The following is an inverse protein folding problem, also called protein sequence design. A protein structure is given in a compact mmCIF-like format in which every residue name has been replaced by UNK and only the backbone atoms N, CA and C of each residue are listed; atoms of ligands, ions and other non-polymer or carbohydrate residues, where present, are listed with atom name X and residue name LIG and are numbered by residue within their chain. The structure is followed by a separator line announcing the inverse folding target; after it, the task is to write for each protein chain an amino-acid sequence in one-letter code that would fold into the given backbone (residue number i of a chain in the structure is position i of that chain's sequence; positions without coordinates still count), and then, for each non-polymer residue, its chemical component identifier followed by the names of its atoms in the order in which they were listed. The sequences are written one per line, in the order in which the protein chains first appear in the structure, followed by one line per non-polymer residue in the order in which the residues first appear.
data_IF_945986678538
#
_entry.id   IF_945986678538
#
_cell.length_a   1.000
_cell.length_b   1.000
_cell.length_c   1.000
_cell.angle_alpha   90.00
_cell.angle_beta   90.00
_cell.angle_gamma   90.00
#
_symmetry.space_group_name_H-M   'P 1'
#
loop_
_entity.id
_entity.type
_entity.pdbx_description
1 polymer ?
#
# COMPACT_ATOMS: atom_id res chain seq x y z
N UNK A 1 -10.48 -19.14 -4.35
CA UNK A 1 -9.28 -18.47 -3.82
C UNK A 1 -10.08 -18.07 -1.79
N UNK A 2 -9.09 -17.53 -1.03
CA UNK A 2 -9.44 -17.91 0.21
C UNK A 2 -10.82 -16.30 0.29
N UNK A 3 -10.12 -15.11 -0.52
CA UNK A 3 -10.93 -14.16 -0.49
C UNK A 3 -12.73 -14.25 -0.71
N UNK A 4 -12.74 -15.38 -1.37
CA UNK A 4 -14.24 -15.45 -1.23
C UNK A 4 -15.01 -16.41 -0.18
N UNK A 5 -13.99 -16.76 0.83
CA UNK A 5 -14.42 -17.46 2.09
C UNK A 5 -14.21 -16.47 2.99
N UNK A 6 -13.61 -15.70 3.51
CA UNK A 6 -13.07 -14.46 4.30
C UNK A 6 -13.48 -13.06 3.88
N UNK A 7 -14.58 -12.48 2.56
CA UNK A 7 -14.77 -11.43 2.88
C UNK A 7 -16.16 -11.71 2.21
N UNK A 8 -17.04 -10.58 3.07
CA UNK A 8 -18.22 -10.18 3.39
C UNK A 8 -18.77 -9.86 1.98
N UNK A 9 -19.39 -10.41 0.89
CA UNK A 9 -20.07 -9.24 -0.16
C UNK A 9 -21.44 -8.93 0.10
N UNK A 10 -21.52 -8.06 -0.23
CA UNK A 10 -23.61 -8.03 -0.29
C UNK A 10 -24.55 -8.72 -0.70
N UNK A 11 -24.17 -8.67 -1.94
CA UNK A 11 -24.59 -9.65 -3.03
C UNK A 11 -24.31 -11.69 -2.99
N UNK A 12 -23.62 -11.41 -2.06
CA UNK A 12 -23.07 -12.98 -1.71
C UNK A 12 -23.54 -13.16 -0.14
N UNK A 13 -24.76 -12.95 0.76
CA UNK A 13 -25.00 -13.34 1.72
C UNK A 13 -24.99 -15.04 2.55
N UNK A 14 -24.78 -15.66 1.32
CA UNK A 14 -24.19 -17.42 1.61
C UNK A 14 -22.80 -17.18 2.15
N UNK A 15 -21.90 -16.71 1.33
CA UNK A 15 -20.44 -16.57 1.54
C UNK A 15 -20.55 -16.46 3.71
N UNK A 16 -20.24 -17.99 4.10
CA UNK A 16 -20.18 -17.92 5.16
C UNK A 16 -18.74 -18.44 5.98
N UNK A 17 -18.06 -17.53 7.14
CA UNK A 17 -17.04 -18.17 7.60
C UNK A 17 -16.67 -19.48 8.15
N UNK A 18 -17.48 -20.58 7.75
CA UNK A 18 -17.95 -21.79 8.53
C UNK A 18 -16.03 -22.53 8.61
N UNK A 19 -15.36 -22.48 7.13
CA UNK A 19 -14.12 -23.02 7.24
C UNK A 19 -13.36 -22.27 8.15
N UNK A 20 -13.17 -20.98 8.06
CA UNK A 20 -12.29 -20.19 9.11
C UNK A 20 -12.57 -20.23 10.35
N UNK A 21 -13.65 -20.61 10.81
CA UNK A 21 -14.13 -20.76 11.99
C UNK A 21 -13.60 -22.38 12.55
N UNK A 22 -13.40 -23.07 11.95
CA UNK A 22 -12.89 -24.40 12.41
C UNK A 22 -11.65 -24.62 11.96
N UNK A 23 -10.87 -23.84 11.33
CA UNK A 23 -9.59 -23.29 11.38
C UNK A 23 -9.29 -22.53 12.82
N UNK A 24 -9.81 -21.28 13.02
CA UNK A 24 -9.41 -20.84 14.32
C UNK A 24 -9.61 -21.51 15.30
N UNK A 25 -10.49 -22.61 15.88
CA UNK A 25 -11.16 -23.13 16.93
C UNK A 25 -9.93 -24.19 16.76
N UNK A 26 -9.33 -24.65 15.96
CA UNK A 26 -8.57 -26.42 15.94
C UNK A 26 -7.35 -25.51 16.16
N UNK A 27 -7.07 -24.25 15.40
CA UNK A 27 -5.72 -23.37 16.33
C UNK A 27 -5.96 -22.87 17.71
N UNK A 28 -6.75 -22.58 18.27
CA UNK A 28 -6.98 -22.22 19.68
C UNK A 28 -6.92 -23.34 20.56
N UNK A 29 -7.20 -24.65 20.34
CA UNK A 29 -7.41 -26.26 20.97
C UNK A 29 -5.62 -26.62 21.30
N UNK A 30 -4.81 -26.19 20.42
CA UNK A 30 -3.78 -26.19 20.05
C UNK A 30 -2.66 -25.20 21.31
N UNK A 31 -3.72 -24.25 21.61
CA UNK A 31 -2.95 -23.07 22.25
C UNK A 31 -2.05 -21.97 21.12
N UNK A 32 -2.23 -22.28 19.87
CA UNK A 32 -1.99 -21.21 18.81
C UNK A 32 -2.64 -20.17 18.89
N UNK A 33 -2.22 -19.01 18.91
CA UNK A 33 -2.42 -17.86 18.68
C UNK A 33 -3.52 -17.38 17.24
N UNK A 34 -4.16 -16.65 17.16
CA UNK A 34 -4.61 -16.30 15.62
C UNK A 34 -4.44 -15.26 15.93
N UNK A 35 -4.16 -14.61 14.36
CA UNK A 35 -3.67 -13.34 14.05
C UNK A 35 -4.26 -13.01 12.88
N UNK A 36 -5.49 -12.02 12.81
CA UNK A 36 -6.07 -11.41 11.67
C UNK A 36 -4.87 -10.11 11.38
N UNK A 37 -4.75 -10.13 9.87
CA UNK A 37 -4.33 -8.37 9.84
C UNK A 37 -5.00 -8.09 8.17
N UNK A 38 -5.93 -7.06 8.66
CA UNK A 38 -6.71 -6.01 7.65
C UNK A 38 -5.52 -5.31 6.36
N UNK A 39 -5.38 -5.36 5.38
CA UNK A 39 -4.63 -4.93 4.57
C UNK A 39 -5.45 -3.88 3.67
N UNK A 40 -6.85 -4.32 4.21
CA UNK A 40 -7.58 -3.64 3.00
C UNK A 40 -8.39 -2.43 4.03
N UNK A 41 -8.21 -2.29 4.82
CA UNK A 41 -8.87 -1.14 5.47
C UNK A 41 -7.62 0.53 4.84
N UNK A 42 -8.53 1.41 5.25
CA UNK A 42 -10.06 2.01 5.96
C UNK A 42 -11.35 1.42 4.79
N UNK A 43 -11.21 1.46 3.50
CA UNK A 43 -11.94 1.10 2.24
C UNK A 43 -12.92 -0.12 2.11
N UNK A 44 -12.21 -1.04 3.08
CA UNK A 44 -13.46 -2.45 2.96
C UNK A 44 -13.16 -2.83 3.96
N UNK A 45 -13.41 -2.08 5.36
CA UNK A 45 -13.62 -2.46 6.61
C UNK A 45 -14.71 -3.79 7.09
N UNK A 46 -15.95 -3.29 6.03
CA UNK A 46 -17.12 -4.11 6.47
C UNK A 46 -17.48 -5.66 5.93
N UNK A 47 -16.40 -5.53 5.00
CA UNK A 47 -15.97 -7.24 4.37
C UNK A 47 -15.89 -7.39 4.95
N UNK A 48 -14.36 -7.58 6.10
CA UNK A 48 -13.68 -8.07 6.94
C UNK A 48 -13.95 -8.46 7.89
N UNK A 49 -14.70 -7.16 9.02
CA UNK A 49 -15.25 -7.41 10.30
C UNK A 49 -15.11 -8.73 10.73
N UNK A 50 -16.64 -9.14 10.02
CA UNK A 50 -16.96 -10.78 10.66
C UNK A 50 -15.80 -11.80 10.53
N UNK A 51 -15.01 -11.82 9.60
CA UNK A 51 -13.94 -12.41 9.95
C UNK A 51 -12.99 -12.13 10.87
N UNK A 52 -12.57 -11.12 11.28
CA UNK A 52 -12.01 -10.54 11.74
C UNK A 52 -12.34 -10.77 13.27
N UNK A 53 -13.49 -10.47 13.41
CA UNK A 53 -14.00 -10.97 14.71
C UNK A 53 -13.75 -12.35 15.28
N UNK A 54 -13.49 -13.55 14.58
CA UNK A 54 -13.00 -14.51 14.32
C UNK A 54 -11.51 -15.08 15.35
N UNK A 55 -10.75 -13.76 15.31
CA UNK A 55 -9.53 -13.86 15.92
C UNK A 55 -8.97 -13.38 17.08
N UNK A 56 -7.65 -13.64 17.78
CA UNK A 56 -7.26 -13.48 19.35
C UNK A 56 -6.70 -12.43 19.10
N UNK A 57 -6.78 -11.73 18.00
CA UNK A 57 -5.45 -10.06 18.15
C UNK A 57 -5.81 -10.13 16.18
N UNK A 58 -5.93 -8.13 16.20
CA UNK A 58 -6.47 -7.62 15.05
C UNK A 58 -5.58 -6.72 14.47
N UNK A 59 -4.63 -7.07 13.79
CA UNK A 59 -4.12 -5.94 12.76
C UNK A 59 -4.61 -5.26 11.93
N UNK A 60 -4.69 -3.41 12.09
CA UNK A 60 -4.81 -3.05 10.89
C UNK A 60 -4.20 -2.02 10.18
N UNK A 61 -3.77 -1.54 8.97
CA UNK A 61 -3.05 -0.73 8.03
C UNK A 61 -3.20 0.87 8.67
N UNK A 62 -5.13 0.79 8.75
CA UNK A 62 -5.57 1.90 9.08
C UNK A 62 -6.06 2.43 10.71
N UNK A 63 -5.04 3.31 11.22
CA UNK A 63 -5.15 3.40 12.56
C UNK A 63 -6.75 3.81 13.13
N UNK A 64 -7.17 4.34 12.05
CA UNK A 64 -8.64 5.46 12.22
C UNK A 64 -10.06 3.91 12.03
N UNK A 65 -9.44 2.74 12.22
CA UNK A 65 -10.39 1.97 12.01
C UNK A 65 -10.37 1.49 13.36
N UNK A 66 -9.44 1.37 14.21
CA UNK A 66 -9.15 1.00 15.54
C UNK A 66 -10.80 0.84 16.23
N UNK A 67 -11.01 2.32 16.43
CA UNK A 67 -12.38 2.00 17.18
C UNK A 67 -13.61 1.32 16.76
N UNK A 68 -13.58 1.66 15.76
CA UNK A 68 -14.85 0.59 15.01
C UNK A 68 -14.55 -0.97 15.47
N UNK A 69 -13.48 -1.53 15.34
CA UNK A 69 -12.64 -3.14 16.09
C UNK A 69 -13.06 -2.97 17.03
N UNK A 70 -12.91 -1.94 17.96
CA UNK A 70 -13.25 -2.17 19.45
C UNK A 70 -14.62 -2.51 19.59
N UNK A 71 -15.94 -1.43 18.54
CA UNK A 71 -16.84 -1.03 19.21
C UNK A 71 -17.70 -2.84 18.78
N UNK A 72 -16.94 -3.57 17.79
CA UNK A 72 -17.43 -4.64 17.44
C UNK A 72 -16.92 -6.12 18.57
N UNK A 73 -15.30 -6.23 18.55
CA UNK A 73 -15.18 -7.23 19.38
C UNK A 73 -14.75 -6.93 20.85
N UNK A 74 -14.98 -5.66 20.88
CA UNK A 74 -15.53 -5.60 22.69
C UNK A 74 -13.05 -5.43 22.77
N UNK A 75 -13.22 -5.03 24.19
CA UNK A 75 -12.01 -4.70 24.68
C UNK A 75 -11.04 -5.95 25.32
N UNK A 76 -11.25 -7.10 25.36
CA UNK A 76 -10.99 -8.04 25.38
C UNK A 76 -9.68 -8.48 24.40
N UNK A 77 -10.49 -8.11 22.99
CA UNK A 77 -9.42 -8.34 21.67
C UNK A 77 -8.52 -7.15 21.32
N UNK A 78 -6.86 -7.26 21.31
CA UNK A 78 -6.18 -6.54 21.29
C UNK A 78 -5.85 -5.87 20.00
N UNK A 79 -6.53 -4.61 19.15
CA UNK A 79 -6.59 -4.49 18.46
C UNK A 79 -5.34 -3.17 17.79
N UNK A 80 -4.22 -3.50 16.66
CA UNK A 80 -3.28 -2.20 17.31
C UNK A 80 -3.33 -2.43 15.75
N UNK A 81 -2.15 -1.11 15.45
CA UNK A 81 -1.76 -0.85 13.68
C UNK A 81 -0.65 -1.54 13.41
N UNK A 82 -0.75 -2.19 12.05
CA UNK A 82 0.21 -2.70 11.87
C UNK A 82 0.58 -2.07 10.40
N UNK A 83 1.78 -0.82 10.23
CA UNK A 83 1.66 -0.74 8.63
C UNK A 83 2.34 -1.90 7.72
N UNK A 84 2.17 -1.78 6.56
CA UNK A 84 3.08 -2.11 5.51
C UNK A 84 4.74 -1.99 5.33
N UNK A 85 5.16 -3.29 4.70
CA UNK A 85 6.34 -3.71 5.03
C UNK A 85 6.68 -4.08 3.76
N UNK A 86 8.15 -4.23 3.67
CA UNK A 86 8.79 -4.45 1.91
C UNK A 86 9.67 -6.35 2.74
N UNK A 87 9.63 -6.81 1.29
CA UNK A 87 11.05 -8.27 1.59
C UNK A 87 12.21 -7.25 0.89
N UNK A 88 12.81 -7.42 1.72
CA UNK A 88 14.64 -6.57 1.32
C UNK A 88 15.26 -7.66 0.44
N UNK A 89 14.70 -9.15 0.12
CA UNK A 89 15.00 -10.16 -0.50
C UNK A 89 14.10 -9.47 -2.39
N UNK A 90 13.49 -8.62 -2.02
CA UNK A 90 12.48 -8.46 -3.60
C UNK A 90 12.78 -6.86 -3.73
N UNK A 91 13.01 -5.92 -3.06
CA UNK A 91 13.09 -4.67 -3.03
C UNK A 91 14.21 -4.15 -2.42
N UNK A 92 15.01 -4.28 -2.76
CA UNK A 92 16.66 -3.44 -2.37
C UNK A 92 16.94 -2.49 -3.25
N UNK A 93 18.01 -1.45 -2.97
CA UNK A 93 18.23 -0.62 -4.37
C UNK A 93 19.84 -1.35 -5.11
N UNK A 94 19.95 -0.41 -6.10
CA UNK A 94 20.62 -1.41 -7.34
C UNK A 94 21.86 0.05 -7.16
N UNK A 95 22.90 -0.46 -7.70
CA UNK A 95 24.23 0.70 -8.45
C UNK A 95 23.72 1.21 -9.71
N UNK A 96 23.29 0.31 -10.38
CA UNK A 96 22.82 0.62 -11.85
C UNK A 96 21.81 1.95 -11.85
N UNK A 97 22.26 2.68 -12.62
CA UNK A 97 21.25 3.95 -13.11
C UNK A 97 19.87 3.72 -13.41
N UNK A 98 19.17 4.70 -13.60
CA UNK A 98 17.85 4.35 -14.23
C UNK A 98 18.33 4.17 -16.16
N UNK A 99 17.58 3.29 -16.69
CA UNK A 99 17.49 3.45 -17.79
C UNK A 99 16.47 3.82 -18.75
N UNK A 100 15.35 4.28 -18.02
CA UNK A 100 14.00 5.31 -19.04
C UNK A 100 14.14 6.45 -18.06
N UNK A 101 14.83 7.86 -19.03
CA UNK A 101 14.29 9.01 -18.51
C UNK A 101 12.47 9.30 -18.36
N UNK A 102 11.67 8.21 -17.78
CA UNK A 102 10.53 8.48 -17.44
C UNK A 102 9.81 8.52 -16.59
N UNK A 103 8.82 8.87 -16.24
CA UNK A 103 7.93 8.57 -15.22
C UNK A 103 7.66 6.88 -14.98
N UNK A 104 7.39 6.14 -14.24
CA UNK A 104 6.90 4.67 -13.98
C UNK A 104 5.61 4.87 -13.28
N UNK A 105 4.54 4.00 -13.61
CA UNK A 105 3.57 3.86 -12.68
C UNK A 105 2.96 2.58 -12.62
N UNK A 106 3.26 1.61 -11.37
CA UNK A 106 2.33 0.19 -11.41
C UNK A 106 1.56 -0.24 -10.43
N UNK A 107 -0.03 -0.11 -11.08
CA UNK A 107 -1.27 -0.04 -10.48
C UNK A 107 -2.15 -0.02 -11.32
N UNK A 108 -3.29 0.23 -10.86
CA UNK A 108 -5.01 -0.40 -11.54
C UNK A 108 -5.75 1.51 -11.41
N UNK A 109 -5.86 1.57 -12.60
CA UNK A 109 -7.03 2.28 -12.57
C UNK A 109 -8.66 2.30 -12.68
N UNK A 110 -9.23 2.94 -12.07
CA UNK A 110 -11.28 2.55 -12.63
C UNK A 110 -11.54 4.01 -12.47
N UNK A 111 -12.84 3.97 -12.94
CA UNK A 111 -13.77 5.27 -13.56
C UNK A 111 -15.05 5.02 -12.28
N UNK A 112 -15.17 4.10 -12.47
CA UNK A 112 -16.63 3.58 -11.08
C UNK A 112 -16.53 3.37 -9.64
N UNK A 113 -14.93 3.77 -9.01
CA UNK A 113 -14.79 3.43 -8.17
C UNK A 113 -13.65 4.33 -7.66
N UNK A 114 -13.33 4.59 -6.72
CA UNK A 114 -12.24 5.45 -5.65
C UNK A 114 -11.84 6.88 -6.41
N UNK A 115 -13.04 7.37 -6.60
CA UNK A 115 -12.80 8.76 -8.01
C UNK A 115 -11.67 9.87 -7.11
N UNK A 116 -11.83 10.47 -5.82
CA UNK A 116 -10.55 10.92 -5.04
C UNK A 116 -8.82 10.48 -5.62
N UNK A 117 -8.57 9.20 -5.45
CA UNK A 117 -7.64 8.77 -6.20
C UNK A 117 -7.64 8.31 -7.59
N UNK A 118 -8.80 8.96 -8.11
CA UNK A 118 -8.68 8.57 -9.82
C UNK A 118 -8.16 10.15 -10.11
N UNK A 119 -8.75 10.97 -9.78
CA UNK A 119 -8.42 12.45 -9.66
C UNK A 119 -6.86 12.51 -9.40
N UNK A 120 -6.09 12.12 -8.57
CA UNK A 120 -4.80 12.67 -8.10
C UNK A 120 -3.91 11.73 -9.27
N UNK A 121 -4.14 10.35 -9.98
CA UNK A 121 -3.80 9.66 -10.90
C UNK A 121 -4.01 10.13 -12.14
N UNK A 122 -4.92 11.59 -12.41
CA UNK A 122 -4.83 11.87 -13.89
C UNK A 122 -3.97 13.18 -13.67
N UNK A 123 -4.08 13.85 -12.52
CA UNK A 123 -3.49 15.15 -12.21
C UNK A 123 -2.11 14.99 -12.08
N UNK A 124 -1.34 13.52 -11.98
CA UNK A 124 0.14 12.76 -11.83
C UNK A 124 0.37 12.51 -13.56
N UNK A 125 -0.44 12.01 -14.12
CA UNK A 125 -0.48 11.88 -15.60
C UNK A 125 0.00 13.03 -16.08
N UNK A 126 -1.03 13.91 -16.79
CA UNK A 126 -0.80 15.44 -17.13
C UNK A 126 0.64 15.74 -16.83
N UNK A 127 0.86 16.39 -15.48
CA UNK A 127 1.96 16.35 -15.21
C UNK A 127 3.06 15.74 -15.61
N UNK A 128 3.14 14.84 -16.25
CA UNK A 128 4.01 13.93 -17.14
C UNK A 128 4.12 13.98 -18.35
N UNK A 129 3.73 15.18 -18.80
CA UNK A 129 3.37 15.38 -20.47
C UNK A 129 5.20 16.00 -20.91
N UNK A 130 5.88 16.31 -19.93
CA UNK A 130 7.84 16.74 -20.43
C UNK A 130 8.64 15.26 -20.68
N UNK A 131 8.37 14.29 -19.84
CA UNK A 131 8.87 13.14 -19.79
C UNK A 131 8.53 11.82 -20.63
N UNK A 132 6.80 12.28 -20.20
CA UNK A 132 6.06 10.94 -19.97
C UNK A 132 5.99 9.91 -19.28
N UNK A 133 5.16 8.75 -19.64
CA UNK A 133 4.88 7.70 -18.13
C UNK A 133 4.54 6.55 -18.68
N UNK A 134 4.98 5.72 -18.37
CA UNK A 134 4.78 4.09 -18.62
C UNK A 134 4.16 3.84 -17.11
N UNK A 135 3.26 3.27 -17.71
CA UNK A 135 1.68 2.38 -16.55
C UNK A 135 1.78 0.58 -16.68
N UNK A 136 1.93 0.32 -15.83
CA UNK A 136 1.88 -1.29 -15.55
C UNK A 136 0.88 -1.27 -14.83
N UNK A 137 -0.16 -1.94 -15.84
CA UNK A 137 -1.63 -1.87 -15.75
C UNK A 137 -2.24 -3.89 -14.95
N UNK A 138 -2.53 -3.02 -13.81
CA UNK A 138 -2.93 -4.21 -12.92
C UNK A 138 -3.86 -5.34 -13.48
N UNK A 139 -4.89 -4.29 -13.69
CA UNK A 139 -6.61 -4.92 -14.60
C UNK A 139 -6.38 -4.81 -16.03
N UNK A 140 -5.03 -5.27 -16.72
CA UNK A 140 -5.17 -5.86 -18.00
C UNK A 140 -5.29 -6.20 -18.72
N UNK A 141 -5.78 -7.39 -17.88
CA UNK A 141 -6.24 -8.64 -18.05
C UNK A 141 -8.34 -8.48 -17.90
N UNK A 142 -8.99 -7.04 -17.63
CA UNK A 142 -10.14 -7.12 -17.96
C UNK A 142 -10.43 -6.24 -19.06
N UNK A 143 -11.79 -7.06 -19.71
CA UNK A 143 -12.58 -6.07 -20.57
C UNK A 143 -13.45 -5.05 -20.32
N UNK A 144 -13.57 -4.80 -19.18
CA UNK A 144 -14.60 -3.61 -18.70
C UNK A 144 -13.98 -2.53 -19.19
N UNK A 145 -14.27 -1.47 -19.82
CA UNK A 145 -13.94 0.22 -20.34
C UNK A 145 -13.00 0.66 -18.79
N UNK A 146 -14.38 0.24 -17.95
CA UNK A 146 -14.19 0.61 -16.25
C UNK A 146 -12.57 0.85 -15.96
N UNK A 147 -12.16 0.05 -16.79
CA UNK A 147 -10.44 -0.31 -15.77
C UNK A 147 -9.07 0.24 -16.98
N UNK A 148 -9.79 1.31 -17.97
CA UNK A 148 -9.33 1.73 -19.36
C UNK A 148 -8.66 3.12 -18.50
N UNK A 149 -6.93 3.34 -18.74
CA UNK A 149 -6.17 4.82 -18.43
C UNK A 149 -6.84 5.50 -19.16
N UNK A 150 -6.82 6.75 -18.91
CA UNK A 150 -7.27 8.29 -20.33
C UNK A 150 -5.94 7.49 -21.22
N UNK A 151 -6.08 8.16 -22.48
CA UNK A 151 -5.79 8.71 -23.80
C UNK A 151 -5.12 9.54 -23.73
N UNK A 152 -3.59 9.42 -23.59
CA UNK A 152 -3.05 10.37 -23.56
C UNK A 152 -1.66 10.37 -24.59
N UNK A 153 -0.87 11.09 -25.39
CA UNK A 153 -0.03 11.15 -26.32
C UNK A 153 0.99 10.68 -25.51
N UNK A 154 1.67 10.72 -24.59
CA UNK A 154 2.69 11.07 -23.63
C UNK A 154 2.44 9.33 -22.02
N UNK A 155 1.35 8.77 -21.87
CA UNK A 155 1.09 7.86 -21.25
C UNK A 155 1.15 6.24 -22.24
N UNK A 156 1.89 5.86 -22.12
CA UNK A 156 2.32 4.12 -22.49
C UNK A 156 1.53 3.34 -21.58
N UNK A 157 0.44 2.35 -22.14
CA UNK A 157 0.01 1.58 -21.31
C UNK A 157 0.31 0.01 -20.93
N UNK A 158 1.19 -0.93 -20.34
CA UNK A 158 2.02 -1.79 -20.30
C UNK A 158 1.13 -2.85 -19.78
N UNK A 159 1.05 -3.96 -20.26
CA UNK A 159 0.31 -5.34 -19.20
C UNK A 159 0.69 -5.21 -18.07
N UNK A 160 0.16 -5.94 -17.01
CA UNK A 160 0.65 -6.37 -15.71
C UNK A 160 1.70 -6.92 -16.06
N UNK A 161 2.69 -6.87 -14.52
CA UNK A 161 3.70 -8.03 -14.06
C UNK A 161 3.69 -8.77 -12.77
N UNK A 162 4.03 -9.69 -12.67
CA UNK A 162 4.75 -10.41 -11.62
C UNK A 162 5.11 -9.74 -10.27
N UNK A 163 4.62 -9.46 -8.86
CA UNK A 163 4.81 -8.50 -7.83
C UNK A 163 6.81 -8.84 -7.62
N UNK A 164 7.04 -9.98 -8.05
CA UNK A 164 8.66 -10.17 -8.43
C UNK A 164 9.32 -9.30 -8.90
N UNK A 165 8.38 -8.46 -10.22
CA UNK A 165 9.53 -7.95 -11.30
C UNK A 165 8.87 -6.34 -10.94
N UNK A 166 8.22 -5.74 -10.34
CA UNK A 166 7.85 -4.32 -9.67
C UNK A 166 9.30 -3.66 -9.19
N UNK A 167 10.29 -4.69 -8.74
CA UNK A 167 11.59 -3.88 -7.79
C UNK A 167 12.40 -3.62 -9.52
N UNK A 168 12.25 -4.21 -10.17
CA UNK A 168 13.37 -3.85 -11.11
C UNK A 168 12.77 -2.56 -11.74
N UNK A 169 11.14 -2.78 -12.09
CA UNK A 169 10.87 -1.35 -12.80
C UNK A 169 10.86 0.09 -12.02
N UNK A 170 10.94 0.19 -10.49
CA UNK A 170 11.33 0.69 -9.87
C UNK A 170 13.09 1.50 -9.42
N UNK A 171 14.00 0.95 -10.11
CA UNK A 171 15.01 0.98 -10.42
C UNK A 171 15.29 1.22 -11.77
N UNK A 172 14.73 0.71 -12.83
CA UNK A 172 14.68 1.17 -14.26
C UNK A 172 14.34 2.20 -14.72
N UNK A 173 13.29 2.97 -13.98
CA UNK A 173 12.93 4.21 -14.56
C UNK A 173 13.18 5.37 -13.64
N UNK A 174 13.46 6.67 -14.01
CA UNK A 174 14.00 7.56 -13.34
C UNK A 174 13.16 8.27 -12.76
N UNK A 175 11.81 8.26 -12.12
CA UNK A 175 10.77 8.24 -11.24
C UNK A 175 10.00 7.48 -10.81
N UNK A 176 9.00 7.22 -9.78
CA UNK A 176 7.82 6.15 -10.10
C UNK A 176 7.10 6.93 -9.29
N UNK A 177 6.01 6.92 -9.66
CA UNK A 177 4.61 7.59 -9.26
C UNK A 177 4.13 7.69 -8.12
N UNK A 178 3.69 7.50 -6.96
CA UNK A 178 2.36 6.93 -5.92
C UNK A 178 1.29 8.17 -5.75
N UNK A 179 0.40 6.85 -5.45
CA UNK A 179 -1.21 7.59 -5.42
C UNK A 179 -1.57 7.01 -4.28
N UNK A 180 -2.09 7.85 -2.83
CA UNK A 180 -2.60 7.22 -1.91
C UNK A 180 -3.96 7.18 -1.97
N UNK A 181 -4.66 5.95 -1.18
CA UNK A 181 -6.35 6.33 -1.23
C UNK A 181 -7.08 6.67 -0.09
N UNK A 182 -6.15 6.81 1.02
CA UNK A 182 -6.40 7.02 1.88
C UNK A 182 -5.48 8.40 2.27
N UNK A 183 -5.98 9.43 2.73
CA UNK A 183 -5.01 10.74 3.25
C UNK A 183 -5.21 11.22 4.02
N UNK A 184 -6.20 10.88 5.25
CA UNK A 184 -6.28 11.13 6.49
C UNK A 184 -5.46 10.39 7.74
N UNK A 185 -5.08 9.19 7.33
CA UNK A 185 -4.29 8.46 8.25
C UNK A 185 -3.13 8.58 8.24
N UNK A 186 -2.54 8.73 9.51
CA UNK A 186 -1.09 8.18 9.72
C UNK A 186 -0.14 7.23 10.05
N UNK A 187 -1.24 6.01 9.19
CA UNK A 187 -0.63 5.13 9.23
C UNK A 187 -0.31 4.23 7.86
N UNK A 188 -1.69 4.90 7.26
CA UNK A 188 -2.26 4.17 5.87
C UNK A 188 -1.58 4.93 5.05
N UNK A 189 -0.63 4.17 4.22
CA UNK A 189 0.17 4.68 2.72
C UNK A 189 -0.24 3.95 1.70
N UNK A 190 0.02 3.64 0.70
CA UNK A 190 0.35 2.91 -0.75
C UNK A 190 1.41 2.01 -0.22
N UNK A 191 1.33 0.90 -0.09
CA UNK A 191 2.55 0.00 0.03
C UNK A 191 3.25 0.19 -1.37
N UNK A 192 3.36 0.54 -2.67
CA UNK A 192 4.04 0.87 -3.57
C UNK A 192 5.24 1.98 -3.03
N UNK A 193 4.66 2.88 -1.92
CA UNK A 193 5.53 4.05 -1.56
C UNK A 193 6.99 3.30 -1.10
N UNK A 194 6.55 2.44 -0.23
CA UNK A 194 7.78 1.70 0.30
C UNK A 194 8.58 1.17 -0.43
N UNK A 195 7.57 0.49 -1.72
CA UNK A 195 8.02 -0.47 -2.53
C UNK A 195 9.08 0.10 -3.20
N UNK A 196 8.97 1.29 -3.68
CA UNK A 196 9.56 2.52 -4.56
C UNK A 196 10.73 2.78 -3.85
N UNK A 197 10.31 3.22 -2.71
CA UNK A 197 11.88 4.05 -1.69
C UNK A 197 12.63 3.06 -1.76
N UNK A 198 12.48 1.56 -0.95
CA UNK A 198 13.30 0.38 -0.94
C UNK A 198 14.56 -0.35 -2.24
N UNK A 199 13.97 0.25 -3.18
CA UNK A 199 14.66 -0.16 -4.18
C UNK A 199 15.37 0.99 -4.85
N UNK A 200 15.45 2.40 -4.24
CA UNK A 200 16.54 3.88 -4.31
C UNK A 200 15.94 4.33 -5.30
N UNK A 201 14.74 4.35 -5.89
CA UNK A 201 13.62 4.68 -6.41
C UNK A 201 13.60 6.41 -6.27
N UNK A 202 13.19 7.52 -7.72
CA UNK A 202 13.07 8.73 -7.13
C UNK A 202 11.47 8.57 -6.82
N UNK A 203 10.62 8.75 -5.80
CA UNK A 203 9.07 8.96 -5.89
C UNK A 203 8.71 10.22 -5.67
N UNK A 204 7.42 10.11 -6.61
CA UNK A 204 6.95 11.13 -6.50
C UNK A 204 5.21 10.85 -5.94
N UNK A 205 4.58 10.94 -4.86
CA UNK A 205 3.16 11.19 -4.50
C UNK A 205 3.00 11.95 -3.95
N UNK A 206 1.29 11.66 -3.93
CA UNK A 206 0.26 12.68 -3.67
C UNK A 206 0.56 12.77 -1.43
N UNK A 207 -0.11 14.06 -1.05
CA UNK A 207 -0.22 13.78 -0.22
C UNK A 207 -0.58 13.19 1.00
N UNK A 208 -0.70 13.08 2.38
CA UNK A 208 -1.43 12.23 3.02
C UNK A 208 -0.75 12.24 4.09
N UNK A 209 -1.38 11.89 5.81
CA UNK A 209 -0.77 12.29 6.76
C UNK A 209 0.03 11.37 7.30
N UNK A 210 0.26 9.90 6.61
CA UNK A 210 1.61 8.94 6.64
C UNK A 210 2.77 9.86 5.94
N UNK A 211 1.99 10.42 5.06
CA UNK A 211 3.62 11.21 3.91
C UNK A 211 4.34 11.89 4.66
N UNK A 212 3.51 12.69 4.79
CA UNK A 212 4.21 14.41 6.29
C UNK A 212 4.70 13.44 7.43
N UNK A 213 4.37 12.48 7.78
CA UNK A 213 4.84 11.32 9.26
C UNK A 213 6.40 11.48 8.68
N UNK A 214 6.07 10.14 7.71
CA UNK A 214 7.10 9.42 7.34
C UNK A 214 8.23 9.40 5.96
N UNK A 215 7.55 9.88 4.90
CA UNK A 215 8.20 10.13 3.64
C UNK A 215 8.34 11.05 2.89
N UNK A 216 8.11 12.84 3.80
CA UNK A 216 8.18 13.53 3.27
C UNK A 216 9.58 13.96 3.04
N UNK A 217 10.35 13.79 3.78
CA UNK A 217 11.83 13.85 3.22
C UNK A 217 12.64 13.09 2.62
N UNK A 218 12.08 12.11 1.73
CA UNK A 218 12.39 10.81 0.96
C UNK A 218 11.57 10.88 -0.47
N UNK A 219 10.57 11.66 -0.17
CA UNK A 219 10.31 12.18 -1.87
C UNK A 219 9.43 13.26 -1.80
N UNK A 220 9.11 13.38 -2.98
CA UNK A 220 8.25 14.56 -3.66
C UNK A 220 6.95 14.32 -3.40
N UNK A 221 6.43 15.42 -2.76
CA UNK A 221 4.85 15.39 -2.11
C UNK A 221 4.34 16.36 -3.30
N UNK A 222 3.65 16.15 -4.28
CA UNK A 222 2.83 17.19 -5.54
C UNK A 222 1.18 16.84 -5.23
N UNK A 223 0.49 18.41 -4.54
CA UNK A 223 -0.31 19.09 -4.37
C UNK A 223 -1.90 19.01 -5.41
N UNK A 224 -1.28 19.37 -6.45
CA UNK A 224 -1.83 20.41 -7.71
C UNK A 224 -0.76 19.70 -8.58
N UNK A 225 -1.75 20.54 -9.70
CA UNK A 225 -1.12 20.10 -11.45
C UNK A 225 0.53 20.49 -11.93
N UNK A 226 0.26 21.47 -11.55
CA UNK A 226 0.85 23.27 -11.41
C UNK A 226 2.52 22.24 -10.37
N UNK A 227 2.32 22.09 -9.78
CA UNK A 227 3.83 21.87 -8.82
C UNK A 227 3.93 20.29 -9.63
N UNK A 228 2.91 19.41 -10.31
CA UNK A 228 3.49 18.16 -10.92
C UNK A 228 4.31 18.79 -11.94
N UNK A 229 3.85 19.30 -12.67
CA UNK A 229 4.28 19.91 -14.27
C UNK A 229 5.89 20.58 -14.28
N UNK A 230 5.81 21.43 -12.49
CA UNK A 230 7.20 22.05 -12.62
C UNK A 230 8.17 20.89 -12.05
N UNK A 231 7.89 20.51 -11.65
CA UNK A 231 8.90 19.30 -11.20
C UNK A 231 9.26 18.23 -12.34
N UNK A 232 8.36 17.64 -13.03
CA UNK A 232 8.55 17.15 -14.33
C UNK A 232 9.17 17.56 -15.64
N UNK A 233 9.01 19.34 -15.44
CA UNK A 233 9.59 19.81 -16.93
C UNK A 233 10.76 20.07 -16.07
N UNK A 234 11.69 20.43 -14.67
CA UNK A 234 13.07 19.38 -14.32
C UNK A 234 13.67 18.74 -14.15
N UNK A 235 13.00 17.87 -13.71
CA UNK A 235 13.31 16.07 -14.25
C UNK A 235 13.78 15.67 -15.66
N UNK A 236 13.24 16.27 -16.73
CA UNK A 236 13.22 16.52 -18.01
C UNK A 236 14.73 16.39 -18.07
N UNK A 237 15.46 16.76 -17.37
CA UNK A 237 17.04 17.65 -17.59
C UNK A 237 17.76 16.41 -16.83
N UNK A 238 17.14 15.89 -16.42
CA UNK A 238 17.78 14.24 -15.30
C UNK A 238 17.67 14.45 -14.14
N UNK A 239 18.73 13.77 -13.04
CA UNK A 239 18.43 13.50 -11.42
C UNK A 239 19.24 15.04 -11.39
N UNK A 240 19.64 15.44 -10.23
CA UNK A 240 20.44 16.06 -9.98
C UNK A 240 21.16 14.90 -8.51
N UNK A 241 22.35 15.44 -7.84
CA UNK A 241 23.05 15.14 -6.59
C UNK A 241 21.61 14.54 -5.64
N UNK A 242 21.01 15.91 -5.22
CA UNK A 242 19.92 15.84 -4.42
C UNK A 242 19.19 15.08 -4.47
N UNK A 243 18.59 15.13 -5.47
CA UNK A 243 17.57 13.70 -5.68
C UNK A 243 18.24 12.50 -5.71
N UNK A 244 19.10 11.93 -6.16
CA UNK A 244 19.58 10.64 -5.84
C UNK A 244 20.16 11.04 -4.35
N UNK A 245 20.42 11.29 -3.63
CA UNK A 245 20.41 11.51 -2.35
C UNK A 245 19.57 11.37 -1.32
N UNK A 246 18.22 12.05 -1.71
CA UNK A 246 17.25 11.73 -0.91
C UNK A 246 16.26 10.39 -1.57
N UNK A 247 16.66 9.55 -3.05
CA UNK A 247 16.54 8.15 -3.23
C UNK A 247 17.27 7.44 -2.35
N UNK A 248 18.64 7.21 -1.81
CA UNK A 248 19.16 6.49 -1.18
C UNK A 248 19.41 7.09 0.68
N UNK A 249 18.93 7.96 0.74
CA UNK A 249 18.51 8.17 2.31
C UNK A 249 16.96 7.11 2.35
N UNK A 250 16.05 7.56 1.56
CA UNK A 250 15.04 6.88 1.47
C UNK A 250 14.93 5.01 1.24
N UNK A 251 15.79 4.48 0.44
CA UNK A 251 15.95 3.51 0.63
C UNK A 251 16.79 3.37 1.86
N UNK A 252 17.77 3.66 2.87
CA UNK A 252 18.38 3.39 3.89
C UNK A 252 17.07 3.65 5.16
N UNK A 253 16.10 4.07 4.95
CA UNK A 253 15.21 4.64 6.12
C UNK A 253 13.93 3.40 6.31
N UNK A 254 13.94 3.08 4.60
CA UNK A 254 12.37 1.86 4.46
C UNK A 254 13.13 0.54 4.63
N UNK A 255 14.48 0.14 4.48
CA UNK A 255 15.34 -0.95 4.77
C UNK A 255 15.42 -1.20 6.37
N UNK A 256 15.52 -0.17 6.80
CA UNK A 256 15.62 0.14 8.41
C UNK A 256 14.51 -0.06 9.21
N UNK A 257 13.29 0.34 8.58
CA UNK A 257 12.04 0.66 9.91
C UNK A 257 10.88 0.22 9.61
N UNK A 258 10.58 -0.16 7.68
CA UNK A 258 9.92 -1.02 7.18
C UNK A 258 9.64 -2.59 6.54
N UNK A 259 10.40 -3.01 7.19
CA UNK A 259 10.69 -4.48 6.40
C UNK A 259 9.79 -5.53 7.32
N UNK A 260 9.63 -6.73 6.67
CA UNK A 260 8.94 -7.96 7.21
C UNK A 260 9.29 -8.22 8.44
N UNK A 261 10.60 -8.32 8.59
CA UNK A 261 10.91 -8.61 10.12
C UNK A 261 10.28 -7.74 11.38
N UNK A 262 10.74 -6.27 10.80
CA UNK A 262 9.94 -5.58 12.01
C UNK A 262 8.84 -5.89 12.33
N UNK A 263 7.65 -5.57 11.25
CA UNK A 263 6.50 -6.27 11.42
C UNK A 263 5.82 -7.57 12.10
N UNK A 264 6.53 -8.50 11.92
CA UNK A 264 6.98 -9.96 12.75
C UNK A 264 7.26 -9.99 14.15
N UNK A 265 8.37 -9.23 14.35
CA UNK A 265 8.72 -8.16 15.74
C UNK A 265 7.42 -7.77 16.57
N UNK A 266 6.91 -6.74 15.98
CA UNK A 266 6.13 -6.06 16.43
C UNK A 266 4.61 -7.03 16.84
N UNK A 267 4.00 -8.03 15.67
CA UNK A 267 2.92 -9.04 15.62
C UNK A 267 3.69 -10.18 17.41
N UNK A 268 4.76 -10.02 16.84
CA UNK A 268 5.42 -11.47 18.62
C UNK A 268 5.27 -10.49 19.76
N UNK A 269 5.74 -9.21 19.58
CA UNK A 269 5.94 -8.82 21.15
C UNK A 269 4.07 -8.66 21.26
N UNK A 270 3.29 -8.67 20.53
CA UNK A 270 1.52 -8.20 20.82
C UNK A 270 0.93 -9.11 20.97
N UNK A 271 1.45 -10.50 20.57
CA UNK A 271 1.07 -12.12 20.96
C UNK A 271 1.46 -12.26 22.91
N UNK A 272 2.61 -11.87 22.98
CA UNK A 272 3.80 -12.10 23.77
C UNK A 272 2.75 -11.67 25.37
N UNK A 273 2.72 -10.56 25.11
CA UNK A 273 1.53 -9.68 26.29
C UNK A 273 0.36 -10.54 26.47
N UNK A 274 0.42 -10.97 28.09
CA UNK A 274 -0.89 -11.65 28.36
C UNK A 274 -1.95 -10.36 28.17
N UNK A 275 -3.01 -10.82 27.84
CA UNK A 275 -4.10 -10.18 26.81
C UNK A 275 -4.64 -10.23 28.59
N UNK A 276 -5.04 -8.88 29.07
CA UNK A 276 -5.68 -8.84 30.36
C UNK A 276 -7.26 -9.51 30.77
N UNK A 277 -7.16 -10.59 31.05
CA UNK A 277 -8.24 -11.43 31.26
C UNK A 277 -9.41 -10.16 31.93
N UNK A 278 -10.05 -10.09 31.78
CA UNK A 278 -10.97 -9.09 32.19
C UNK A 278 -11.05 -9.87 33.37
N UNK A 279 -11.18 -9.96 34.49
CA UNK A 279 -11.64 -10.87 35.90
C UNK A 279 -12.97 -10.37 35.73
N UNK A 280 -14.10 -11.07 35.08
CA UNK A 280 -15.73 -10.99 35.34
C UNK A 280 -15.77 -11.32 37.01
N UNK A 281 -16.20 -10.22 37.59
CA UNK A 281 -17.07 -10.10 38.73
C UNK A 281 -18.30 -10.62 38.88
#
# INVERSE_FOLDING_TARGET
AWKYKIAAYPDRPERNTQTLRKVVASARERGIPCVFWNREDGIHFHRFISSASLFDYIFTVDQNCIPQYQEVVGPAVAVAPLMFAVQPAIHSPSTDGYRYPQACFVGSYSLHVHGGRRNWQEMLFAGCSDIGVTVYDRNSGRSSPNYRYPDLPWLQVCPSVPHTQTAQLYRDYMVSLNVNTVEDSVTMFSRRLVEILACGGLAVTTPGLSVDRYFKDYSYVVRCEEEARDLFGRLKHGLTSRDREMAAAGAEYVLKEFTWTHRLEEVMRAISRPVKQSSVA
#
